data_IF_964174616324
#
_entry.id   IF_964174616324
#
_cell.length_a   1.000
_cell.length_b   1.000
_cell.length_c   1.000
_cell.angle_alpha   90.00
_cell.angle_beta   90.00
_cell.angle_gamma   90.00
#
_symmetry.space_group_name_H-M   'P 1'
#
loop_
_entity.id
_entity.type
_entity.pdbx_description
1 polymer ?
#
# COMPACT_ATOMS: atom_id res chain seq x y z
N UNK A 1 -17.59 -8.98 1.21
CA UNK A 1 -16.06 -9.26 0.77
C UNK A 1 -15.77 -9.36 -0.75
N UNK A 2 -16.62 -10.45 -1.46
CA UNK A 2 -16.65 -10.53 -2.96
C UNK A 2 -16.84 -9.34 -3.88
N UNK A 3 -17.75 -8.96 -3.20
CA UNK A 3 -18.38 -7.23 -3.64
C UNK A 3 -17.28 -6.31 -4.21
N UNK A 4 -16.59 -6.45 -2.39
CA UNK A 4 -15.26 -5.33 -2.98
C UNK A 4 -13.84 -5.62 -3.40
N UNK A 5 -13.97 -6.92 -3.55
CA UNK A 5 -12.63 -7.47 -4.04
C UNK A 5 -13.22 -7.10 -5.66
N UNK A 6 -13.95 -6.76 -6.69
CA UNK A 6 -15.17 -7.18 -7.79
C UNK A 6 -14.49 -5.46 -7.74
N UNK A 7 -15.32 -4.45 -7.11
CA UNK A 7 -14.48 -3.15 -7.26
C UNK A 7 -13.08 -2.71 -7.15
N UNK A 8 -12.09 -3.59 -6.39
CA UNK A 8 -11.05 -3.25 -6.18
C UNK A 8 -10.06 -3.72 -7.55
N UNK A 9 -10.52 -4.97 -8.07
CA UNK A 9 -9.74 -5.01 -9.24
C UNK A 9 -10.77 -4.27 -10.71
N UNK A 10 -11.72 -3.81 -10.76
CA UNK A 10 -12.05 -3.16 -11.79
C UNK A 10 -11.72 -2.03 -11.69
N UNK A 11 -11.02 -1.05 -10.57
CA UNK A 11 -10.70 -0.05 -10.10
C UNK A 11 -8.84 -0.14 -10.65
N UNK A 12 -7.88 -0.86 -10.03
CA UNK A 12 -7.31 -1.29 -10.68
C UNK A 12 -6.38 -1.04 -12.13
N UNK A 13 -7.56 -1.63 -12.75
CA UNK A 13 -7.78 -1.93 -14.48
C UNK A 13 -7.96 -0.58 -14.85
N UNK A 14 -8.27 0.44 -14.48
CA UNK A 14 -8.12 1.79 -14.80
C UNK A 14 -6.83 2.81 -14.89
N UNK A 15 -6.12 2.36 -14.07
CA UNK A 15 -4.91 2.94 -13.33
C UNK A 15 -3.69 2.64 -14.43
N UNK A 16 -2.98 3.46 -15.37
CA UNK A 16 -1.61 3.27 -15.44
C UNK A 16 -0.76 2.28 -15.09
N UNK A 17 -0.20 3.25 -13.60
CA UNK A 17 0.88 2.84 -12.72
C UNK A 17 0.35 2.97 -11.15
N UNK A 18 0.09 1.63 -10.59
CA UNK A 18 0.06 1.75 -8.72
C UNK A 18 0.88 2.00 -8.05
N UNK A 19 1.15 2.29 -7.14
CA UNK A 19 2.22 2.61 -6.42
C UNK A 19 1.68 1.72 -4.90
N UNK A 20 2.52 1.67 -3.69
CA UNK A 20 2.66 0.79 -2.66
C UNK A 20 3.31 0.62 -2.19
N UNK A 21 3.29 0.67 -0.15
CA UNK A 21 4.54 0.42 0.44
C UNK A 21 4.07 -1.06 0.85
N UNK A 22 5.20 -1.98 0.43
CA UNK A 22 5.06 -3.55 0.56
C UNK A 22 4.11 -4.26 0.03
N UNK A 23 3.47 -3.23 -1.14
CA UNK A 23 2.40 -4.01 -1.48
C UNK A 23 2.50 -5.68 -2.82
N UNK A 24 3.86 -5.75 -3.37
CA UNK A 24 4.26 -6.65 -4.03
C UNK A 24 4.63 -8.14 -2.78
N UNK A 25 4.98 -7.72 -1.28
CA UNK A 25 5.09 -8.81 -0.32
C UNK A 25 3.96 -8.98 0.39
N UNK A 26 3.15 -8.07 0.71
CA UNK A 26 2.00 -8.80 0.95
C UNK A 26 0.40 -8.28 0.43
N UNK A 27 -0.20 -6.86 -0.19
CA UNK A 27 -1.12 -6.40 -0.68
C UNK A 27 -1.55 -7.27 -1.48
N UNK A 28 -1.06 -7.53 -2.82
CA UNK A 28 -1.25 -7.96 -3.83
C UNK A 28 -1.44 -9.67 -3.91
N UNK A 29 -0.56 -10.64 -3.09
CA UNK A 29 -0.38 -11.59 -2.74
C UNK A 29 -2.00 -12.19 -2.10
N UNK A 30 -2.02 -10.84 -0.77
CA UNK A 30 -3.50 -11.09 0.00
C UNK A 30 -4.20 -11.18 -1.12
N UNK A 31 -4.90 -9.72 -1.98
CA UNK A 31 -5.89 -10.28 -2.62
C UNK A 31 -6.09 -10.93 -3.89
N UNK A 32 -4.84 -11.49 -4.37
CA UNK A 32 -5.07 -12.59 -5.04
C UNK A 32 -5.42 -13.97 -4.64
N UNK A 33 -5.09 -14.45 -3.27
CA UNK A 33 -5.31 -15.31 -2.59
C UNK A 33 -6.97 -15.06 -1.70
N UNK A 34 -7.46 -14.08 -1.75
CA UNK A 34 -8.46 -13.72 -1.05
C UNK A 34 -9.91 -13.87 -2.40
N UNK A 35 -9.32 -13.37 -3.87
CA UNK A 35 -9.94 -13.08 -4.83
C UNK A 35 -10.23 -14.99 -5.50
N UNK A 36 -9.41 -15.81 -4.89
CA UNK A 36 -9.46 -17.19 -5.75
C UNK A 36 -10.53 -18.09 -4.68
N UNK A 37 -10.51 -17.65 -3.31
CA UNK A 37 -11.70 -17.59 -2.47
C UNK A 37 -13.29 -18.07 -2.58
N UNK A 38 -13.09 -16.04 -3.24
CA UNK A 38 -14.29 -15.83 -3.63
C UNK A 38 -14.63 -16.28 -5.02
N UNK A 39 -14.22 -16.68 -6.16
CA UNK A 39 -14.26 -16.79 -6.91
C UNK A 39 -14.02 -15.54 -7.62
N UNK A 40 -13.50 -14.50 -7.61
CA UNK A 40 -13.59 -13.26 -8.03
C UNK A 40 -12.62 -13.19 -9.79
N UNK A 41 -13.44 -12.80 -10.56
CA UNK A 41 -12.22 -12.42 -12.42
C UNK A 41 -11.06 -11.36 -11.67
N UNK A 42 -10.00 -12.16 -11.41
CA UNK A 42 -9.13 -11.09 -11.13
C UNK A 42 -8.42 -10.09 -12.84
N UNK A 43 -8.42 -9.10 -12.74
CA UNK A 43 -7.83 -8.20 -14.11
C UNK A 43 -6.71 -8.14 -14.06
N UNK A 44 -6.37 -7.94 -15.29
CA UNK A 44 -4.85 -7.39 -15.75
C UNK A 44 -4.99 -6.18 -14.89
N UNK A 45 -3.61 -6.02 -14.20
CA UNK A 45 -3.32 -4.37 -13.74
C UNK A 45 -2.34 -5.01 -12.28
N UNK A 46 -1.78 -5.62 -11.96
CA UNK A 46 -1.09 -5.80 -10.70
C UNK A 46 0.23 -6.87 -11.47
N UNK A 47 0.06 -7.21 -12.75
CA UNK A 47 1.42 -7.01 -13.37
C UNK A 47 2.81 -6.65 -13.13
N UNK A 48 3.86 -6.95 -12.90
CA UNK A 48 5.23 -6.67 -12.50
C UNK A 48 5.74 -4.91 -13.28
N UNK A 49 5.29 -4.68 -14.12
CA UNK A 49 5.93 -3.28 -14.79
C UNK A 49 4.73 -2.53 -13.87
N UNK A 50 3.53 -2.41 -14.16
CA UNK A 50 2.63 -1.49 -13.11
C UNK A 50 2.52 -1.70 -12.02
N UNK A 51 3.57 -1.98 -11.40
CA UNK A 51 3.83 -2.21 -9.47
C UNK A 51 4.99 -1.05 -9.52
N UNK A 52 4.94 -0.01 -8.84
CA UNK A 52 5.64 0.59 -7.97
C UNK A 52 5.70 0.39 -6.58
N UNK A 53 6.38 -1.32 -6.19
CA UNK A 53 6.43 -0.61 -4.55
C UNK A 53 7.95 -0.26 -4.17
N UNK A 54 7.23 0.86 -3.20
CA UNK A 54 8.39 1.54 -2.63
C UNK A 54 9.16 0.83 -1.58
N UNK A 55 8.79 -0.17 -0.69
CA UNK A 55 9.61 -0.94 -0.20
C UNK A 55 10.80 -1.47 -0.86
N UNK A 56 10.17 -2.15 -1.75
CA UNK A 56 10.84 -3.40 -2.82
C UNK A 56 12.18 -2.01 -3.55
N UNK A 57 11.41 -0.72 -3.76
CA UNK A 57 12.40 0.33 -4.76
C UNK A 57 13.70 0.50 -3.31
N UNK A 58 13.34 0.97 -2.51
CA UNK A 58 14.25 1.06 -0.98
C UNK A 58 15.41 0.21 -0.75
N UNK A 59 14.94 -1.42 -0.49
CA UNK A 59 15.30 -2.20 -0.19
C UNK A 59 15.08 -3.40 -1.14
N UNK A 60 16.40 -3.97 -2.20
CA UNK A 60 15.90 -5.00 -3.04
C UNK A 60 16.46 -6.07 -1.81
N UNK A 61 17.29 -6.01 -0.82
CA UNK A 61 17.94 -7.16 0.09
C UNK A 61 17.42 -7.90 1.22
N UNK A 62 15.27 -7.47 1.22
CA UNK A 62 14.64 -8.45 1.71
C UNK A 62 15.00 -7.88 4.00
N UNK A 63 15.26 -6.67 3.93
CA UNK A 63 14.74 -5.96 5.57
C UNK A 63 14.11 -4.75 5.16
N UNK A 64 12.88 -5.06 5.52
CA UNK A 64 12.09 -3.96 4.98
C UNK A 64 12.00 -2.52 6.16
N UNK A 65 12.19 -1.62 5.99
CA UNK A 65 12.05 -0.47 7.00
C UNK A 65 10.46 -0.35 7.04
N UNK A 66 10.05 -0.39 8.52
CA UNK A 66 8.67 0.27 8.31
C UNK A 66 8.38 1.71 7.71
N UNK A 67 7.48 1.86 7.14
CA UNK A 67 6.74 3.15 6.20
C UNK A 67 7.42 4.24 7.47
N UNK A 68 6.68 4.01 8.70
CA UNK A 68 6.73 4.99 9.68
C UNK A 68 8.34 5.86 9.37
N UNK A 69 9.34 4.63 9.91
CA UNK A 69 10.53 4.85 10.06
C UNK A 69 11.45 6.20 8.91
N UNK A 70 10.92 5.44 7.75
CA UNK A 70 11.05 6.25 6.54
C UNK A 70 10.61 7.73 6.51
N UNK A 71 9.11 7.81 6.88
CA UNK A 71 8.58 9.30 6.72
C UNK A 71 9.56 10.43 8.17
N UNK A 72 9.45 9.57 9.44
CA UNK A 72 9.58 10.14 10.33
C UNK A 72 11.40 10.62 9.89
N UNK A 73 12.65 9.79 8.76
CA UNK A 73 13.42 10.21 8.96
C UNK A 73 14.15 11.32 7.78
N UNK A 74 12.75 11.22 6.49
CA UNK A 74 12.32 12.19 6.08
C UNK A 74 11.70 13.89 6.55
N UNK A 75 11.07 14.08 7.55
CA UNK A 75 10.29 14.66 8.38
C UNK A 75 8.67 14.80 7.28
N UNK A 76 8.64 13.52 6.68
CA UNK A 76 6.84 13.85 6.23
C UNK A 76 6.48 13.56 7.58
N UNK A 77 5.33 14.30 7.79
CA UNK A 77 4.34 14.34 8.88
C UNK A 77 3.89 12.83 9.02
N UNK A 78 3.96 12.14 10.10
CA UNK A 78 3.82 10.51 9.93
C UNK A 78 2.83 10.57 11.16
N UNK A 79 1.36 10.83 10.90
CA UNK A 79 0.48 10.68 11.58
C UNK A 79 0.11 9.59 12.48
N UNK A 80 1.01 8.76 12.72
CA UNK A 80 1.62 7.84 13.53
C UNK A 80 1.99 8.36 14.84
N UNK A 81 2.26 9.63 15.04
CA UNK A 81 3.07 10.27 16.28
C UNK A 81 1.67 10.06 17.31
N UNK A 82 0.50 9.57 17.01
CA UNK A 82 -0.71 9.74 17.83
C UNK A 82 -2.19 8.63 17.40
N UNK A 83 -1.37 7.47 16.08
CA UNK A 83 -2.51 6.87 16.33
C UNK A 83 -2.19 5.46 16.54
N UNK A 84 -3.29 4.51 16.29
CA UNK A 84 -3.73 2.95 16.46
C UNK A 84 -2.51 2.21 14.99
N UNK A 85 -2.11 0.85 15.51
CA UNK A 85 -1.13 -0.20 14.82
C UNK A 85 -2.38 -0.74 14.11
N UNK A 86 -1.72 -1.41 13.23
CA UNK A 86 -2.16 -2.70 12.34
C UNK A 86 -2.25 -3.75 13.04
N UNK A 87 -2.25 -4.11 14.56
CA UNK A 87 -2.17 -4.74 15.42
C UNK A 87 -3.19 -4.81 16.44
N UNK A 88 -4.24 -3.44 16.10
CA UNK A 88 -5.58 -3.12 16.93
C UNK A 88 -6.31 -3.09 15.82
N UNK A 89 -6.37 -3.20 14.46
CA UNK A 89 -7.57 -3.38 13.67
C UNK A 89 -8.30 -4.61 13.82
N UNK A 90 -7.78 -5.96 14.23
CA UNK A 90 -9.03 -6.85 14.86
C UNK A 90 -10.08 -6.65 15.60
N UNK A 91 -9.06 -5.56 17.01
CA UNK A 91 -9.47 -5.29 17.91
C UNK A 91 -10.88 -4.18 17.44
N UNK A 92 -10.49 -3.04 17.06
CA UNK A 92 -11.54 -2.13 16.77
C UNK A 92 -12.66 -2.17 15.79
N UNK A 93 -12.26 -3.52 14.45
CA UNK A 93 -13.13 -4.00 14.12
C UNK A 93 -14.48 -4.72 14.69
N UNK A 94 -13.52 -5.67 15.63
CA UNK A 94 -14.79 -6.28 16.57
C UNK A 94 -15.94 -5.06 17.66
N UNK A 95 -15.06 -4.14 17.91
CA UNK A 95 -15.56 -3.17 18.48
C UNK A 95 -16.59 -2.00 18.07
N UNK A 96 -16.43 -2.22 16.44
CA UNK A 96 -17.25 -1.24 15.76
C UNK A 96 -17.01 -0.34 15.33
N UNK A 97 -15.37 -0.23 16.28
CA UNK A 97 -14.53 1.26 15.77
C UNK A 97 -14.37 1.49 14.16
N UNK A 98 -15.23 1.28 13.35
CA UNK A 98 -14.72 1.88 12.18
C UNK A 98 -13.85 2.85 11.98
N UNK A 99 -14.45 3.86 12.30
CA UNK A 99 -13.93 5.06 11.66
C UNK A 99 -12.38 5.04 12.08
N UNK A 100 -11.98 4.35 13.21
CA UNK A 100 -10.59 4.75 13.91
C UNK A 100 -9.54 3.86 12.89
N UNK A 101 -10.25 2.94 11.89
CA UNK A 101 -10.05 1.94 11.18
C UNK A 101 -9.62 2.73 9.60
N UNK A 102 -10.66 3.01 9.26
CA UNK A 102 -10.64 4.35 7.84
C UNK A 102 -9.71 5.30 8.04
N UNK A 103 -9.45 5.43 9.41
CA UNK A 103 -8.42 7.28 9.63
C UNK A 103 -7.13 6.42 9.43
N UNK A 104 -6.98 5.12 10.13
CA UNK A 104 -5.40 4.79 10.04
C UNK A 104 -4.42 4.33 8.38
N UNK A 105 -5.81 3.81 7.68
CA UNK A 105 -6.15 3.11 6.36
C UNK A 105 -5.64 4.20 5.68
N UNK A 106 -5.86 5.63 5.75
CA UNK A 106 -6.03 6.93 5.02
C UNK A 106 -4.55 7.62 4.88
N UNK A 107 -4.21 7.64 6.70
CA UNK A 107 -2.83 7.66 6.85
C UNK A 107 -1.72 6.62 6.17
N UNK A 108 -1.82 5.59 6.15
CA UNK A 108 -0.91 4.97 5.51
C UNK A 108 -0.99 5.62 3.81
N UNK A 109 -1.84 5.60 3.14
CA UNK A 109 -2.16 5.84 1.89
C UNK A 109 -1.13 7.05 1.72
N UNK A 110 -1.47 8.74 2.54
CA UNK A 110 -1.03 9.75 2.27
C UNK A 110 0.62 9.48 2.72
N UNK A 111 1.01 9.03 3.60
CA UNK A 111 2.58 8.84 3.76
C UNK A 111 3.46 7.92 2.69
N UNK A 112 2.60 7.00 2.30
CA UNK A 112 2.99 6.45 0.74
C UNK A 112 2.79 7.41 -0.55
N UNK A 113 2.02 8.09 -0.37
CA UNK A 113 1.95 9.46 -1.28
C UNK A 113 3.00 10.27 -1.30
N UNK A 114 2.88 10.62 0.04
CA UNK A 114 4.59 11.82 0.20
C UNK A 114 6.05 11.29 -0.23
N UNK A 115 6.14 9.70 0.59
CA UNK A 115 7.29 9.07 0.31
C UNK A 115 7.51 9.23 -1.11
N UNK A 116 6.46 8.49 -2.09
CA UNK A 116 6.51 8.77 -3.11
C UNK A 116 6.64 10.08 -4.21
N UNK A 117 6.41 11.36 -3.66
CA UNK A 117 6.59 12.38 -3.94
C UNK A 117 8.18 12.89 -3.36
N UNK A 118 8.68 12.64 -2.27
CA UNK A 118 9.69 13.07 -2.09
C UNK A 118 11.12 12.34 -3.16
N UNK A 119 10.37 11.11 -3.12
CA UNK A 119 11.44 10.45 -4.32
C UNK A 119 11.33 10.94 -5.60
N UNK A 120 10.51 10.79 -6.36
CA UNK A 120 10.02 11.89 -7.79
C UNK A 120 10.47 13.07 -7.72
N UNK A 121 10.80 14.03 -6.86
CA UNK A 121 11.58 15.26 -6.27
C UNK A 121 13.13 14.97 -6.05
N UNK A 122 13.78 14.04 -5.14
CA UNK A 122 15.03 14.53 -4.97
C UNK A 122 15.98 13.21 -5.97
N UNK A 123 14.72 11.91 -6.15
CA UNK A 123 15.89 10.80 -7.18
C UNK A 123 14.75 10.49 -8.21
N UNK A 124 14.56 11.10 -8.87
CA UNK A 124 13.21 10.69 -10.22
C UNK A 124 14.12 9.69 -11.16
N UNK A 125 15.48 9.03 -11.43
CA UNK A 125 15.67 8.45 -12.14
C UNK A 125 15.35 7.16 -11.63
N UNK A 126 15.20 6.80 -10.02
CA UNK A 126 15.13 5.67 -9.40
C UNK A 126 13.48 5.10 -9.44
N UNK A 127 12.78 6.08 -10.59
CA UNK A 127 11.25 6.12 -10.48
C UNK A 127 11.38 5.20 -11.88
N UNK A 128 12.38 5.94 -12.62
CA UNK A 128 12.04 5.59 -14.58
C UNK A 128 12.64 3.88 -14.72
N UNK A 129 13.95 3.71 -13.72
CA UNK A 129 14.41 2.41 -14.17
C UNK A 129 13.53 1.03 -14.03
N UNK A 130 12.03 1.33 -13.58
CA UNK A 130 10.92 0.64 -13.47
C UNK A 130 10.15 0.09 -14.82
N UNK A 131 10.31 0.86 -15.68
CA UNK A 131 9.56 0.85 -16.88
C UNK A 131 10.27 -0.27 -18.11
#
# INVERSE_FOLDING_TARGET
EKELLTHVWATIAKYQQYVSYNGKGFDYPFLLFRSLVHKVTIAKGLESTRHLDLAKLLRPNNSQYKLSAICEALGIDDPKSHGVSGLYVSQLYRQNKYQEIVDYVARDVISTTALYQALAHAAPLLLVSLK
#
